data_IF_477937212715
#
_entry.id   IF_477937212715
#
_cell.length_a   1.000
_cell.length_b   1.000
_cell.length_c   1.000
_cell.angle_alpha   90.00
_cell.angle_beta   90.00
_cell.angle_gamma   90.00
#
_symmetry.space_group_name_H-M   'P 1'
#
loop_
_entity.id
_entity.type
_entity.pdbx_description
1 polymer ?
#
# COMPACT_ATOMS: atom_id res chain seq x y z
N UNK A 1 25.96 -20.10 -7.91
CA UNK A 1 24.95 -19.48 -8.75
C UNK A 1 23.47 -18.94 -8.25
N UNK A 2 23.06 -18.54 -8.31
CA UNK A 2 21.55 -18.25 -7.75
C UNK A 2 20.71 -19.28 -8.67
N UNK A 3 19.81 -19.94 -8.77
CA UNK A 3 19.08 -20.31 -9.44
C UNK A 3 17.68 -19.36 -10.02
N UNK A 4 18.40 -19.59 -11.22
CA UNK A 4 17.84 -18.40 -12.18
C UNK A 4 16.15 -18.64 -12.03
N UNK A 5 15.85 -19.96 -12.04
CA UNK A 5 14.20 -20.09 -11.95
C UNK A 5 13.63 -19.67 -10.71
N UNK A 6 14.48 -19.77 -9.43
CA UNK A 6 13.73 -19.44 -8.25
C UNK A 6 13.49 -17.67 -8.51
N UNK A 7 14.71 -17.25 -8.62
CA UNK A 7 14.74 -15.82 -9.05
C UNK A 7 13.61 -15.41 -9.76
N UNK A 8 13.65 -15.96 -10.79
CA UNK A 8 12.00 -15.55 -11.56
C UNK A 8 10.95 -15.47 -10.80
N UNK A 9 10.56 -16.45 -10.14
CA UNK A 9 9.73 -16.48 -9.02
C UNK A 9 9.24 -15.67 -8.10
N UNK A 10 10.01 -15.20 -7.56
CA UNK A 10 10.63 -14.02 -6.22
C UNK A 10 10.11 -12.89 -7.26
N UNK A 11 10.92 -12.64 -8.21
CA UNK A 11 10.65 -11.20 -8.93
C UNK A 11 9.34 -11.53 -9.11
N UNK A 12 8.88 -12.15 -10.10
CA UNK A 12 7.19 -12.35 -9.70
C UNK A 12 6.44 -12.14 -8.79
N UNK A 13 6.48 -12.79 -7.91
CA UNK A 13 5.61 -11.99 -6.82
C UNK A 13 5.97 -10.79 -5.90
N UNK A 14 7.24 -10.33 -5.87
CA UNK A 14 7.50 -8.98 -5.94
C UNK A 14 6.33 -8.18 -6.84
N UNK A 15 6.74 -7.99 -7.98
CA UNK A 15 6.00 -7.68 -8.65
C UNK A 15 4.23 -7.45 -9.05
N UNK A 16 3.95 -8.72 -8.28
CA UNK A 16 2.31 -8.62 -7.78
C UNK A 16 2.01 -8.11 -6.92
N UNK A 17 2.65 -8.02 -5.75
CA UNK A 17 2.83 -7.43 -4.54
C UNK A 17 2.98 -5.76 -4.39
N UNK A 18 3.88 -5.40 -5.27
CA UNK A 18 3.86 -3.71 -5.82
C UNK A 18 2.95 -3.17 -6.37
N UNK A 19 2.34 -4.39 -7.28
CA UNK A 19 0.48 -3.79 -8.03
C UNK A 19 0.23 -3.61 -7.25
N UNK A 20 0.10 -4.59 -6.18
CA UNK A 20 -1.37 -4.77 -5.05
C UNK A 20 -1.06 -3.17 -4.44
N UNK A 21 0.06 -3.19 -3.75
CA UNK A 21 0.68 -1.88 -3.27
C UNK A 21 -0.11 -0.80 -3.69
N UNK A 22 0.35 -0.60 -4.82
CA UNK A 22 -0.41 0.96 -5.93
C UNK A 22 -1.51 0.66 -5.63
N UNK A 23 -2.48 -0.38 -6.29
CA UNK A 23 -3.81 -0.36 -6.02
C UNK A 23 -4.36 0.18 -5.06
N UNK A 24 -4.04 -0.07 -3.81
CA UNK A 24 -4.22 0.02 -2.29
C UNK A 24 -4.18 1.68 -2.14
N UNK A 25 -2.91 1.86 -2.13
CA UNK A 25 -2.43 3.18 -2.52
C UNK A 25 -3.55 4.09 -3.43
N UNK A 26 -3.84 3.55 -4.55
CA UNK A 26 -4.88 4.79 -5.22
C UNK A 26 -6.11 4.50 -4.54
N UNK A 27 -6.78 3.44 -3.94
CA UNK A 27 -7.94 3.37 -3.02
C UNK A 27 -7.95 4.27 -1.66
N UNK A 28 -6.95 4.59 -1.37
CA UNK A 28 -6.42 5.25 -0.03
C UNK A 28 -6.78 7.00 -0.22
N UNK A 29 -6.15 7.25 -1.64
CA UNK A 29 -5.96 8.35 -1.94
C UNK A 29 -7.12 9.12 -2.58
N UNK A 30 -7.91 8.26 -3.55
CA UNK A 30 -9.32 8.20 -3.66
C UNK A 30 -10.43 8.06 -2.65
N UNK A 31 -10.17 7.51 -1.54
CA UNK A 31 -10.90 7.39 -0.18
C UNK A 31 -10.93 9.04 0.72
N UNK A 32 -9.62 9.70 0.22
CA UNK A 32 -9.27 10.89 0.65
C UNK A 32 -10.25 12.23 0.21
N UNK A 33 -10.10 11.97 -1.43
CA UNK A 33 -10.89 12.65 -2.67
C UNK A 33 -12.25 12.51 -2.18
N UNK A 34 -12.60 11.20 -2.13
CA UNK A 34 -14.10 10.85 -2.06
C UNK A 34 -14.69 11.46 -0.37
N UNK A 35 -13.69 12.14 0.11
CA UNK A 35 -14.51 12.59 1.39
C UNK A 35 -15.11 11.24 2.41
N UNK A 36 -14.29 9.97 2.37
CA UNK A 36 -14.44 8.64 3.49
C UNK A 36 -13.34 8.56 4.42
N UNK A 37 -12.47 9.52 4.28
CA UNK A 37 -10.88 9.70 5.16
C UNK A 37 -11.27 11.14 5.56
N UNK A 38 -11.66 11.21 6.95
CA UNK A 38 -11.09 12.46 7.67
C UNK A 38 -9.64 12.72 8.33
N UNK A 39 -9.05 14.11 8.41
CA UNK A 39 -7.67 13.99 8.99
C UNK A 39 -7.60 14.55 10.46
N UNK A 40 -9.29 14.16 11.10
CA UNK A 40 -9.70 14.98 12.26
C UNK A 40 -9.72 13.89 13.10
N UNK A 41 -8.58 12.74 13.13
CA UNK A 41 -8.37 11.50 13.81
C UNK A 41 -7.58 11.39 15.10
N UNK A 42 -6.59 12.91 15.23
CA UNK A 42 -5.16 13.08 15.80
C UNK A 42 -5.16 14.22 16.75
N UNK A 43 -6.40 15.12 17.03
CA UNK A 43 -5.99 16.10 17.78
C UNK A 43 -6.49 16.04 19.44
N UNK A 44 -7.36 14.91 19.42
CA UNK A 44 -7.98 14.37 20.56
C UNK A 44 -7.11 13.61 21.82
N UNK A 45 -6.02 12.82 21.38
CA UNK A 45 -5.46 12.24 21.75
C UNK A 45 -3.84 12.66 22.54
N UNK A 46 -3.52 14.07 21.72
CA UNK A 46 -2.25 14.98 21.94
C UNK A 46 -2.91 15.66 23.73
N UNK A 47 -4.00 15.75 24.13
CA UNK A 47 -4.31 16.11 25.13
C UNK A 47 -5.21 15.97 26.58
N UNK A 48 -4.72 14.67 26.05
CA UNK A 48 -4.70 13.22 27.60
C UNK A 48 -4.07 12.96 28.13
#
# INVERSE_FOLDING_TARGET
MADRGALKFVGFIFATATLAVMLVAGMVVKGYADGAYTLEASTVEAAR
#
